data_IF_640436496819
#
_entry.id   IF_640436496819
#
_cell.length_a   1.000
_cell.length_b   1.000
_cell.length_c   1.000
_cell.angle_alpha   90.00
_cell.angle_beta   90.00
_cell.angle_gamma   90.00
#
_symmetry.space_group_name_H-M   'P 1'
#
loop_
_entity.id
_entity.type
_entity.pdbx_description
1 polymer ?
#
# COMPACT_ATOMS: atom_id res chain seq x y z
N UNK A 1 -53.41 -12.10 -17.31
CA UNK A 1 -52.86 -11.08 -17.40
C UNK A 1 -51.17 -11.27 -15.98
N UNK A 2 -50.92 -12.23 -16.40
CA UNK A 2 -49.19 -11.80 -16.47
C UNK A 2 -48.73 -10.83 -16.12
N UNK A 3 -47.97 -10.54 -15.01
CA UNK A 3 -46.53 -10.10 -14.87
C UNK A 3 -46.16 -10.72 -13.47
N UNK A 4 -45.02 -11.75 -13.80
CA UNK A 4 -44.18 -12.29 -13.15
C UNK A 4 -42.86 -11.00 -12.83
N UNK A 5 -42.94 -10.86 -11.80
CA UNK A 5 -41.01 -9.87 -11.05
C UNK A 5 -40.73 -10.83 -10.05
N UNK A 6 -39.88 -11.55 -10.52
CA UNK A 6 -38.59 -12.61 -10.16
C UNK A 6 -37.38 -11.09 -9.45
N UNK A 7 -37.38 -10.64 -8.18
CA UNK A 7 -36.58 -10.34 -7.71
C UNK A 7 -35.27 -11.20 -7.50
N UNK A 8 -34.71 -11.75 -8.28
CA UNK A 8 -33.53 -12.38 -8.16
C UNK A 8 -32.42 -11.67 -7.13
N UNK A 9 -32.51 -11.43 -5.89
CA UNK A 9 -31.21 -10.68 -5.43
C UNK A 9 -29.92 -12.09 -5.12
N UNK A 10 -29.59 -11.95 -6.64
CA UNK A 10 -28.11 -12.51 -6.32
C UNK A 10 -27.09 -12.01 -5.52
N UNK A 11 -27.11 -12.88 -4.39
CA UNK A 11 -26.22 -11.79 -3.39
C UNK A 11 -24.77 -12.59 -3.89
N UNK A 12 -24.05 -11.95 -5.28
CA UNK A 12 -22.80 -12.29 -5.65
C UNK A 12 -22.20 -11.74 -4.11
N UNK A 13 -21.64 -12.56 -3.45
CA UNK A 13 -20.66 -12.49 -2.60
C UNK A 13 -19.31 -12.27 -3.28
N UNK A 14 -19.11 -11.36 -3.79
CA UNK A 14 -18.01 -10.94 -4.41
C UNK A 14 -16.25 -11.03 -3.12
N UNK A 15 -15.81 -12.23 -3.39
CA UNK A 15 -15.11 -12.31 -2.72
C UNK A 15 -13.95 -11.76 -3.31
N UNK A 16 -13.40 -10.43 -1.71
CA UNK A 16 -12.92 -9.41 -2.28
C UNK A 16 -11.32 -10.11 -1.72
N UNK A 17 -10.55 -10.55 -2.63
CA UNK A 17 -9.54 -10.92 -2.45
C UNK A 17 -8.31 -9.98 -1.76
N UNK A 18 -8.59 -9.46 -0.73
CA UNK A 18 -7.82 -9.12 -0.40
C UNK A 18 -6.09 -9.67 -0.15
N UNK A 19 -5.16 -8.63 -0.51
CA UNK A 19 -3.87 -8.88 -0.31
C UNK A 19 -3.31 -9.79 0.77
N UNK A 20 -2.46 -10.90 0.76
CA UNK A 20 -1.55 -11.17 -0.44
C UNK A 20 -2.04 -12.04 -1.16
N UNK A 21 -1.48 -12.31 -2.69
CA UNK A 21 -2.08 -13.52 -3.27
C UNK A 21 -1.51 -14.47 -3.58
N UNK A 22 -2.22 -15.74 -3.70
CA UNK A 22 -1.51 -16.94 -3.58
C UNK A 22 -1.48 -17.10 -5.07
N UNK A 23 -0.56 -17.55 -6.08
CA UNK A 23 -0.47 -18.08 -7.14
C UNK A 23 -0.01 -19.35 -7.78
N UNK A 24 -0.87 -19.90 -8.51
CA UNK A 24 -0.64 -21.10 -9.01
C UNK A 24 -0.37 -21.00 -10.71
N UNK A 25 1.38 -21.87 -10.80
CA UNK A 25 1.01 -21.94 -12.99
C UNK A 25 0.41 -23.01 -12.90
N UNK A 26 -0.51 -22.85 -14.16
CA UNK A 26 -1.24 -23.75 -14.92
C UNK A 26 -0.75 -24.27 -15.84
N UNK A 27 -1.48 -25.19 -16.35
CA UNK A 27 -0.90 -25.79 -17.69
C UNK A 27 0.65 -26.35 -18.38
N UNK A 28 1.20 -26.76 -16.68
CA UNK A 28 2.33 -27.22 -16.47
C UNK A 28 2.36 -28.37 -16.39
N UNK A 29 3.47 -29.25 -16.81
CA UNK A 29 3.63 -30.60 -16.41
C UNK A 29 4.37 -30.62 -14.35
N UNK A 30 5.01 -29.59 -14.30
CA UNK A 30 5.46 -29.48 -12.84
C UNK A 30 4.70 -28.18 -12.08
N UNK A 31 3.94 -28.17 -11.98
CA UNK A 31 3.13 -27.21 -11.30
C UNK A 31 4.08 -26.08 -10.20
N UNK A 32 3.61 -25.12 -9.80
CA UNK A 32 4.87 -24.41 -8.81
C UNK A 32 3.59 -22.89 -7.92
N UNK A 33 3.74 -22.50 -7.03
CA UNK A 33 2.79 -21.72 -6.75
C UNK A 33 4.27 -20.77 -5.72
N UNK A 34 3.38 -19.82 -5.46
CA UNK A 34 4.00 -18.56 -4.90
C UNK A 34 3.04 -17.54 -4.20
N UNK A 35 3.23 -17.09 -3.22
CA UNK A 35 2.67 -15.63 -3.01
C UNK A 35 3.63 -14.44 -3.01
N UNK A 36 2.22 -13.75 -3.57
CA UNK A 36 2.67 -12.23 -3.90
C UNK A 36 2.71 -11.28 -2.62
N UNK A 37 3.22 -10.66 -2.47
CA UNK A 37 3.09 -8.90 -1.23
C UNK A 37 3.48 -7.87 -2.25
N UNK A 38 2.57 -6.66 -2.19
CA UNK A 38 2.80 -5.70 -2.83
C UNK A 38 1.94 -4.20 -2.08
N UNK A 39 2.57 -3.38 -2.70
CA UNK A 39 1.95 -1.87 -1.65
C UNK A 39 1.30 -1.20 -2.62
N UNK A 40 0.98 -0.21 -2.36
CA UNK A 40 -0.07 0.80 -3.65
C UNK A 40 1.31 0.97 -4.81
N UNK A 41 0.81 0.94 -6.07
CA UNK A 41 1.63 1.60 -7.39
C UNK A 41 2.42 0.03 -7.07
N UNK A 42 2.65 -1.14 -6.57
CA UNK A 42 2.96 -2.20 -6.99
C UNK A 42 4.53 -1.94 -6.24
N UNK A 43 4.44 -0.74 -4.96
CA UNK A 43 5.91 -1.03 -4.71
C UNK A 43 6.20 -1.71 -3.17
N UNK A 44 7.03 -2.07 -2.60
CA UNK A 44 7.81 -2.57 -1.82
C UNK A 44 6.78 -4.67 -1.91
N UNK A 45 7.12 -4.83 -3.14
CA UNK A 45 6.35 -5.79 -3.70
C UNK A 45 7.91 -6.88 -3.54
N UNK A 46 7.38 -8.54 -3.21
CA UNK A 46 8.28 -8.93 -2.99
C UNK A 46 7.18 -10.75 -3.66
N UNK A 47 7.81 -11.74 -3.67
CA UNK A 47 7.65 -12.76 -3.95
C UNK A 47 8.33 -14.09 -3.16
N UNK A 48 7.08 -14.84 -2.68
CA UNK A 48 7.72 -16.24 -1.72
C UNK A 48 7.06 -17.51 -2.25
N UNK A 49 8.15 -18.69 -2.62
CA UNK A 49 7.76 -19.87 -3.59
C UNK A 49 7.39 -20.67 -2.57
N UNK A 50 6.22 -21.60 -2.57
CA UNK A 50 5.78 -22.30 -1.44
C UNK A 50 6.72 -23.31 -1.04
N UNK A 51 6.83 -23.42 -0.18
CA UNK A 51 7.92 -24.39 0.61
C UNK A 51 9.46 -23.71 0.68
N UNK A 52 9.45 -22.31 0.12
CA UNK A 52 10.97 -21.75 0.12
C UNK A 52 10.64 -20.44 1.70
N UNK A 53 11.70 -20.58 2.36
CA UNK A 53 11.88 -19.34 3.35
C UNK A 53 12.37 -18.46 2.64
N UNK A 54 12.99 -18.43 1.31
CA UNK A 54 13.50 -16.86 0.58
C UNK A 54 12.37 -16.29 0.11
N UNK A 55 12.47 -14.98 0.16
CA UNK A 55 11.43 -14.07 -0.68
C UNK A 55 12.72 -13.42 -1.78
N UNK A 56 12.17 -13.06 -2.62
CA UNK A 56 12.49 -12.47 -3.76
C UNK A 56 11.97 -11.30 -4.35
N UNK A 57 12.89 -10.10 -4.46
CA UNK A 57 12.27 -8.86 -4.64
C UNK A 57 11.89 -8.68 -5.74
N UNK A 58 10.52 -7.57 -5.93
CA UNK A 58 9.98 -7.52 -6.83
C UNK A 58 10.64 -5.82 -7.40
N UNK A 59 11.31 -5.21 -8.41
CA UNK A 59 11.07 -3.82 -8.40
C UNK A 59 10.33 -3.54 -9.63
N UNK A 60 9.21 -2.82 -9.39
CA UNK A 60 9.02 -1.72 -10.08
C UNK A 60 9.07 -1.36 -11.79
N UNK A 61 8.56 -1.80 -12.67
CA UNK A 61 8.96 -1.69 -13.93
C UNK A 61 8.20 -0.90 -14.77
N UNK A 62 6.90 -0.83 -14.41
CA UNK A 62 5.73 -0.38 -14.84
C UNK A 62 4.69 -0.07 -13.96
N UNK A 63 3.49 0.83 -13.45
CA UNK A 63 2.24 0.99 -13.09
C UNK A 63 1.85 1.85 -14.05
N UNK A 64 0.48 1.35 -14.48
CA UNK A 64 -0.80 2.20 -15.12
C UNK A 64 -1.82 2.06 -14.73
N UNK A 65 -2.52 3.03 -14.75
CA UNK A 65 -4.12 3.13 -14.46
C UNK A 65 -4.73 3.56 -15.51
N UNK A 66 -5.81 2.67 -16.21
CA UNK A 66 -6.26 2.81 -17.54
C UNK A 66 -7.78 3.28 -17.07
N UNK A 67 -8.00 4.53 -17.28
CA UNK A 67 -9.46 5.73 -16.91
C UNK A 67 -10.01 5.94 -18.41
N UNK A 68 -9.70 5.04 -19.82
CA UNK A 68 -10.42 5.41 -20.88
C UNK A 68 -11.65 5.05 -21.17
N UNK A 69 -12.44 5.69 -22.16
CA UNK A 69 -13.72 4.81 -22.89
C UNK A 69 -14.67 4.44 -21.58
N UNK A 70 -15.02 4.74 -20.42
CA UNK A 70 -15.94 4.38 -19.07
C UNK A 70 -16.79 5.82 -18.71
N UNK A 71 -18.18 5.31 -18.61
CA UNK A 71 -18.97 6.00 -17.80
C UNK A 71 -18.94 6.43 -16.35
N UNK A 72 -19.23 7.56 -15.86
CA UNK A 72 -19.55 7.01 -14.59
C UNK A 72 -20.00 6.33 -13.29
N UNK A 73 -18.84 5.89 -12.78
CA UNK A 73 -18.86 4.49 -12.08
C UNK A 73 -18.28 3.40 -11.68
N UNK A 74 -17.82 3.25 -13.22
CA UNK A 74 -16.87 1.78 -13.30
C UNK A 74 -15.83 1.87 -13.09
N UNK A 75 -15.17 0.92 -12.40
CA UNK A 75 -13.98 0.58 -11.80
C UNK A 75 -12.48 0.75 -12.88
N UNK A 76 -11.47 1.53 -12.29
CA UNK A 76 -10.19 1.47 -12.65
C UNK A 76 -9.53 0.10 -12.66
N UNK A 77 -9.04 0.04 -14.28
CA UNK A 77 -8.09 -1.18 -14.55
C UNK A 77 -6.54 -0.90 -14.04
N UNK A 78 -6.13 -1.67 -13.39
CA UNK A 78 -4.21 -1.37 -12.94
C UNK A 78 -3.69 -2.64 -13.43
N UNK A 79 -2.63 -1.92 -14.24
CA UNK A 79 -1.69 -2.32 -15.05
C UNK A 79 -0.36 -3.00 -14.11
N UNK A 80 0.21 -3.86 -13.51
CA UNK A 80 1.23 -4.03 -12.97
C UNK A 80 2.62 -4.79 -13.73
N UNK A 81 3.65 -4.37 -13.66
CA UNK A 81 4.89 -4.96 -14.15
C UNK A 81 5.94 -4.45 -13.49
N UNK A 82 6.60 -5.85 -12.83
CA UNK A 82 7.68 -5.81 -11.82
C UNK A 82 8.92 -7.02 -12.90
N UNK A 83 10.25 -6.88 -11.99
CA UNK A 83 11.16 -7.31 -12.31
C UNK A 83 11.50 -7.71 -11.64
N UNK A 84 11.37 -9.53 -11.66
CA UNK A 84 12.11 -10.18 -10.10
C UNK A 84 13.56 -9.89 -9.90
N UNK A 85 14.47 -9.95 -8.82
CA UNK A 85 15.10 -9.21 -8.80
C UNK A 85 16.12 -10.53 -7.85
N UNK A 86 17.14 -10.80 -9.16
CA UNK A 86 17.92 -12.22 -7.96
C UNK A 86 19.29 -11.55 -8.36
N UNK A 87 20.34 -11.20 -7.15
CA UNK A 87 21.69 -10.75 -6.92
C UNK A 87 21.79 -9.59 -7.50
N UNK A 88 20.96 -8.64 -7.47
CA UNK A 88 20.73 -7.48 -7.97
C UNK A 88 20.54 -7.46 -9.90
N UNK A 89 20.55 -8.32 -10.43
CA UNK A 89 20.07 -9.02 -11.71
C UNK A 89 18.44 -8.98 -11.90
N UNK A 90 17.68 -8.30 -13.14
CA UNK A 90 16.26 -8.70 -13.79
C UNK A 90 16.74 -10.74 -13.68
N UNK A 91 15.96 -11.63 -13.29
CA UNK A 91 15.36 -12.89 -12.99
C UNK A 91 14.24 -13.10 -14.00
N UNK A 92 13.12 -12.62 -14.06
CA UNK A 92 11.90 -12.58 -14.60
C UNK A 92 11.36 -11.21 -14.60
N UNK A 93 10.36 -11.79 -15.48
CA UNK A 93 8.90 -10.22 -15.38
C UNK A 93 7.60 -10.98 -14.82
N UNK A 94 7.00 -10.14 -13.97
CA UNK A 94 5.56 -10.82 -13.97
C UNK A 94 4.75 -9.26 -14.17
N UNK A 95 3.76 -10.00 -14.88
CA UNK A 95 2.26 -8.77 -15.81
C UNK A 95 1.11 -9.42 -14.82
N UNK A 96 0.45 -8.26 -14.12
CA UNK A 96 -0.89 -8.13 -13.69
C UNK A 96 -1.59 -7.30 -14.61
N UNK A 97 -2.98 -7.86 -14.19
CA UNK A 97 -4.04 -6.68 -14.75
C UNK A 97 -5.25 -7.04 -13.03
N UNK A 98 -5.50 -5.83 -12.82
CA UNK A 98 -6.26 -5.70 -11.63
C UNK A 98 -6.97 -4.82 -11.72
N UNK A 99 -8.62 -5.17 -11.42
CA UNK A 99 -10.00 -4.85 -11.60
C UNK A 99 -10.84 -4.89 -10.68
N UNK A 100 -11.44 -3.76 -9.81
CA UNK A 100 -12.32 -4.36 -8.62
C UNK A 100 -11.80 -5.36 -7.85
N UNK A 101 -10.34 -5.23 -7.52
CA UNK A 101 -10.04 -6.31 -6.79
C UNK A 101 -9.62 -7.99 -7.29
N UNK A 102 -10.06 -8.17 -8.15
CA UNK A 102 -9.97 -9.43 -8.79
C UNK A 102 -8.60 -8.90 -9.72
N UNK A 103 -7.54 -10.06 -9.74
CA UNK A 103 -6.54 -9.96 -10.73
C UNK A 103 -6.43 -11.18 -11.79
N UNK A 104 -6.08 -10.59 -12.70
CA UNK A 104 -6.47 -11.73 -14.31
C UNK A 104 -5.13 -10.75 -14.89
N UNK A 105 -5.09 -11.89 -16.10
CA UNK A 105 -3.95 -11.94 -16.71
C UNK A 105 -2.31 -11.87 -16.40
N UNK A 106 -2.61 -12.60 -15.04
CA UNK A 106 -1.30 -12.65 -15.04
C UNK A 106 -0.35 -13.92 -15.30
N UNK A 107 0.70 -13.21 -15.65
CA UNK A 107 1.35 -14.35 -16.09
C UNK A 107 2.92 -13.86 -15.51
N UNK A 108 4.45 -14.99 -15.85
CA UNK A 108 5.56 -14.69 -15.13
C UNK A 108 6.56 -15.21 -16.52
N UNK A 109 7.03 -14.22 -17.00
CA UNK A 109 8.42 -14.56 -18.34
C UNK A 109 9.39 -14.98 -16.95
N UNK A 110 10.06 -15.77 -17.02
CA UNK A 110 11.43 -16.48 -16.84
C UNK A 110 12.79 -16.01 -17.45
N UNK A 111 13.64 -15.11 -16.87
CA UNK A 111 14.45 -14.51 -17.62
C UNK A 111 15.65 -15.59 -18.35
N UNK A 112 15.77 -16.46 -17.26
CA UNK A 112 16.93 -17.28 -17.86
C UNK A 112 16.49 -18.41 -19.72
N UNK A 113 15.45 -18.43 -20.11
CA UNK A 113 14.67 -18.88 -20.93
C UNK A 113 13.60 -18.45 -22.09
N UNK A 114 13.48 -17.25 -21.39
CA UNK A 114 12.29 -16.47 -21.87
C UNK A 114 10.96 -17.20 -21.74
N UNK A 115 11.22 -18.19 -20.91
CA UNK A 115 9.57 -19.64 -20.94
C UNK A 115 8.53 -18.57 -20.04
N UNK A 116 7.65 -18.21 -20.70
CA UNK A 116 6.25 -17.48 -20.14
C UNK A 116 5.46 -18.54 -19.20
N UNK A 117 4.77 -18.09 -18.19
CA UNK A 117 3.82 -19.34 -17.21
C UNK A 117 2.80 -18.45 -17.07
N UNK A 118 1.47 -18.98 -17.57
CA UNK A 118 0.08 -18.45 -17.25
C UNK A 118 -0.10 -18.78 -15.63
N UNK A 119 -0.40 -17.80 -14.79
CA UNK A 119 -0.64 -17.84 -12.93
C UNK A 119 -1.79 -17.73 -13.42
N UNK A 120 -2.84 -18.24 -11.96
CA UNK A 120 -4.28 -18.14 -11.39
C UNK A 120 -4.07 -17.81 -10.04
N UNK A 121 -5.46 -17.18 -9.51
CA UNK A 121 -5.31 -16.77 -8.23
C UNK A 121 -5.64 -18.18 -7.48
N UNK A 122 -5.31 -18.64 -6.27
CA UNK A 122 -5.75 -19.87 -6.18
C UNK A 122 -6.43 -19.20 -4.81
N UNK A 123 -7.73 -19.97 -4.74
CA UNK A 123 -8.58 -19.27 -3.61
C UNK A 123 -8.30 -19.81 -2.20
N UNK A 124 -8.07 -19.11 -1.11
CA UNK A 124 -7.80 -19.18 -0.01
C UNK A 124 -8.93 -19.61 0.78
N UNK A 125 -9.07 -20.76 1.30
CA UNK A 125 -10.73 -20.90 1.61
C UNK A 125 -10.30 -20.39 3.53
N UNK A 126 -9.21 -20.00 3.91
CA UNK A 126 -9.15 -18.74 5.29
C UNK A 126 -9.28 -17.76 4.75
N UNK A 127 -10.38 -16.89 5.54
CA UNK A 127 -10.78 -15.06 5.82
C UNK A 127 -9.22 -14.82 5.72
N UNK A 128 -9.00 -13.86 5.04
CA UNK A 128 -7.89 -12.71 5.34
C UNK A 128 -8.15 -12.50 6.62
N UNK A 129 -6.60 -12.72 6.81
CA UNK A 129 -6.13 -12.42 8.17
C UNK A 129 -5.77 -10.66 8.74
N UNK A 130 -5.72 -9.85 7.73
CA UNK A 130 -5.47 -8.44 8.07
C UNK A 130 -3.83 -8.55 7.50
N UNK A 131 -3.35 -9.70 7.52
CA UNK A 131 -1.27 -8.87 7.70
C UNK A 131 -1.33 -8.99 6.00
N UNK A 132 -0.36 -7.63 6.75
CA UNK A 132 0.37 -6.67 5.36
C UNK A 132 1.95 -7.55 5.49
N UNK A 133 2.48 -7.30 4.17
CA UNK A 133 3.78 -7.24 4.70
C UNK A 133 4.46 -6.32 2.94
N UNK A 134 5.73 -6.16 3.58
CA UNK A 134 6.71 -5.27 2.74
C UNK A 134 7.88 -5.27 2.45
N UNK A 135 8.91 -5.54 1.59
CA UNK A 135 10.42 -5.51 1.15
C UNK A 135 10.46 -3.94 0.78
N UNK A 136 10.74 -3.30 1.98
CA UNK A 136 11.41 -1.93 1.28
C UNK A 136 13.17 -1.83 1.85
N UNK A 137 13.69 -1.54 1.03
CA UNK A 137 15.25 -1.21 0.94
C UNK A 137 15.93 -2.50 1.81
N UNK A 138 15.42 -3.47 1.69
CA UNK A 138 15.67 -5.07 2.23
C UNK A 138 15.66 -5.09 3.36
N UNK A 139 14.76 -4.54 3.70
CA UNK A 139 13.77 -4.22 5.58
C UNK A 139 12.27 -5.24 4.89
N UNK A 140 11.71 -5.95 5.88
CA UNK A 140 11.01 -6.73 5.57
C UNK A 140 10.18 -6.21 6.95
N UNK A 141 9.18 -5.76 6.28
CA UNK A 141 8.00 -5.12 6.62
C UNK A 141 6.63 -5.70 7.06
N UNK A 142 6.25 -6.18 8.16
CA UNK A 142 5.03 -7.33 8.61
C UNK A 142 4.07 -6.28 9.20
N UNK A 143 2.69 -6.68 9.32
CA UNK A 143 1.69 -5.38 10.10
C UNK A 143 0.67 -6.44 9.90
N UNK A 144 -0.21 -5.48 10.76
CA UNK A 144 -1.95 -5.89 10.39
C UNK A 144 -2.87 -4.74 10.16
N UNK A 145 -3.95 -4.81 9.45
CA UNK A 145 -5.03 -3.74 9.13
C UNK A 145 -5.49 -3.86 9.61
N UNK A 146 -6.12 -4.92 10.56
CA UNK A 146 -7.45 -5.16 11.42
C UNK A 146 -7.45 -5.08 12.45
N UNK A 147 -6.31 -5.63 13.06
CA UNK A 147 -6.40 -6.07 14.65
C UNK A 147 -4.68 -6.05 14.71
N UNK A 148 -4.10 -6.10 16.23
CA UNK A 148 -2.59 -6.58 16.24
C UNK A 148 -2.05 -5.39 15.74
N UNK A 149 -1.69 -4.19 16.61
CA UNK A 149 -1.37 -2.93 16.33
C UNK A 149 0.23 -2.99 16.27
N UNK A 150 0.40 -3.87 15.85
CA UNK A 150 2.38 -4.12 15.49
C UNK A 150 2.79 -4.19 14.28
N UNK A 151 3.58 -3.15 14.26
CA UNK A 151 4.65 -3.16 12.68
C UNK A 151 5.88 -3.74 13.28
N UNK A 152 6.31 -5.02 12.36
CA UNK A 152 7.57 -5.62 12.89
C UNK A 152 8.38 -5.32 11.21
N UNK A 153 9.77 -4.73 12.03
CA UNK A 153 10.73 -4.75 10.67
C UNK A 153 11.74 -5.75 11.40
N UNK A 154 12.03 -6.25 9.77
CA UNK A 154 13.33 -7.33 10.10
C UNK A 154 13.87 -6.42 9.10
N UNK A 155 15.06 -5.98 9.50
CA UNK A 155 16.35 -5.54 8.88
C UNK A 155 17.49 -6.91 8.27
N UNK A 156 18.20 -6.40 6.95
CA UNK A 156 19.07 -7.24 6.68
C UNK A 156 20.19 -7.76 7.42
N UNK A 157 20.27 -6.48 8.30
CA UNK A 157 21.28 -7.21 9.36
C UNK A 157 20.95 -8.27 10.58
N UNK A 158 19.64 -8.62 10.45
CA UNK A 158 18.30 -9.41 11.01
C UNK A 158 18.09 -8.67 12.40
N UNK A 159 18.59 -7.48 12.70
CA UNK A 159 17.91 -6.48 13.98
C UNK A 159 16.35 -6.44 13.52
N UNK A 160 15.72 -6.32 14.35
CA UNK A 160 14.10 -6.39 14.61
C UNK A 160 14.02 -5.01 15.60
N UNK A 161 12.90 -4.28 14.78
CA UNK A 161 12.23 -3.48 15.44
C UNK A 161 10.88 -3.67 15.68
N UNK A 162 10.17 -3.47 16.62
CA UNK A 162 8.81 -4.01 17.20
C UNK A 162 7.93 -2.56 17.50
N UNK A 163 7.00 -1.84 16.73
CA UNK A 163 6.26 -0.85 17.00
C UNK A 163 4.98 -0.93 16.90
N UNK A 164 4.17 -0.16 18.15
CA UNK A 164 3.33 -0.18 18.26
C UNK A 164 2.68 1.06 17.24
N UNK A 165 1.44 0.30 16.54
CA UNK A 165 0.95 1.71 15.68
C UNK A 165 -0.64 1.78 16.07
N UNK A 166 -1.15 2.90 15.96
CA UNK A 166 -2.61 3.48 16.33
C UNK A 166 -3.54 2.33 16.05
N UNK A 167 -4.29 2.14 17.23
CA UNK A 167 -5.57 1.20 16.94
C UNK A 167 -6.74 2.07 15.86
N UNK A 168 -7.29 1.22 15.15
CA UNK A 168 -8.44 1.83 15.09
C UNK A 168 -9.31 1.44 15.77
N UNK A 169 -10.24 3.11 16.09
CA UNK A 169 -11.18 2.88 17.58
C UNK A 169 -12.11 2.27 17.48
N UNK A 170 -12.91 1.68 16.08
CA UNK A 170 -14.14 1.15 15.60
C UNK A 170 -13.69 0.13 15.26
N UNK A 171 -14.39 -1.63 14.78
CA UNK A 171 -13.77 -2.46 14.48
C UNK A 171 -14.32 -2.25 13.51
N UNK A 172 -15.09 -1.56 12.17
CA UNK A 172 -15.03 -1.58 11.02
C UNK A 172 -14.09 -0.20 10.08
N UNK A 173 -13.05 0.35 11.11
CA UNK A 173 -12.61 1.34 10.69
C UNK A 173 -10.95 0.36 10.14
N UNK A 174 -10.62 0.40 9.31
CA UNK A 174 -9.31 -0.47 8.38
C UNK A 174 -8.03 0.80 8.66
N UNK A 175 -6.97 0.54 8.85
CA UNK A 175 -5.84 0.59 8.91
C UNK A 175 -5.09 0.64 7.42
N UNK A 176 -4.91 1.97 7.15
CA UNK A 176 -4.01 1.60 5.81
C UNK A 176 -2.67 2.11 5.53
N UNK A 177 -2.00 1.40 4.92
CA UNK A 177 -0.84 1.60 4.59
C UNK A 177 -0.54 2.22 3.24
N UNK A 178 0.67 2.90 2.78
CA UNK A 178 0.96 4.23 2.49
C UNK A 178 2.52 3.91 1.90
N UNK A 179 3.16 3.66 0.81
CA UNK A 179 4.27 3.68 0.75
C UNK A 179 4.72 5.18 -0.09
N UNK A 180 5.38 6.48 0.15
CA UNK A 180 5.64 7.32 -0.54
C UNK A 180 6.97 7.88 -0.05
N UNK A 181 7.78 8.70 -0.96
CA UNK A 181 8.74 9.51 -0.39
C UNK A 181 8.60 10.82 -0.06
N UNK A 182 8.49 10.65 1.54
CA UNK A 182 7.50 11.87 2.22
C UNK A 182 8.55 13.03 2.57
N UNK A 183 9.72 12.65 2.65
CA UNK A 183 10.55 13.62 3.09
C UNK A 183 11.67 13.98 1.71
N UNK A 184 11.13 13.79 0.64
CA UNK A 184 11.85 14.32 -0.97
C UNK A 184 13.35 13.68 -0.82
N UNK A 185 13.78 12.75 -0.16
CA UNK A 185 15.61 12.07 -0.39
C UNK A 185 15.52 11.23 -1.27
N UNK A 186 14.11 10.95 -1.75
CA UNK A 186 14.34 10.18 -3.08
C UNK A 186 14.35 8.13 -2.51
N UNK A 187 13.93 7.73 -1.22
CA UNK A 187 13.87 6.88 -0.58
C UNK A 187 12.50 6.35 -0.76
N UNK A 188 11.86 5.92 -0.77
CA UNK A 188 10.55 4.82 -0.11
C UNK A 188 10.18 5.22 0.74
N UNK A 189 9.23 5.70 1.73
CA UNK A 189 9.29 5.77 3.40
C UNK A 189 7.69 4.64 3.18
N UNK A 190 7.27 4.69 4.52
CA UNK A 190 6.19 3.71 4.96
C UNK A 190 4.80 4.96 5.88
N UNK A 191 3.31 4.62 5.82
CA UNK A 191 3.04 5.33 6.80
C UNK A 191 1.85 4.48 6.25
N UNK A 192 1.41 4.41 8.33
CA UNK A 192 0.16 3.76 8.74
C UNK A 192 -0.74 5.23 8.82
N UNK A 193 -1.99 4.61 8.43
CA UNK A 193 -3.15 5.99 8.84
C UNK A 193 -4.15 5.20 9.27
N UNK A 194 -5.03 5.79 10.52
CA UNK A 194 -6.44 5.09 10.85
C UNK A 194 -7.14 6.32 10.99
N UNK A 195 -8.49 6.26 10.88
CA UNK A 195 -9.60 6.83 11.10
C UNK A 195 -9.60 8.24 12.31
N UNK A 196 -9.88 8.96 12.36
CA UNK A 196 -9.98 9.86 13.59
C UNK A 196 -10.93 8.77 14.47
N UNK A 197 -11.04 9.74 16.15
CA UNK A 197 -11.29 8.30 17.20
C UNK A 197 -12.68 9.34 17.02
N UNK A 198 -13.54 9.90 16.64
CA UNK A 198 -14.28 10.30 16.48
C UNK A 198 -15.53 10.22 15.35
N UNK A 199 -15.73 11.13 14.08
CA UNK A 199 -16.80 10.30 13.17
C UNK A 199 -16.26 9.42 11.96
N UNK A 200 -14.52 9.99 12.03
CA UNK A 200 -14.07 9.19 10.63
C UNK A 200 -13.90 9.82 9.75
N UNK A 201 -13.85 11.39 9.79
CA UNK A 201 -13.57 12.39 8.76
C UNK A 201 -13.11 12.67 8.60
N UNK A 202 -11.49 12.23 8.87
CA UNK A 202 -10.31 12.52 8.14
C UNK A 202 -9.11 11.68 8.81
N UNK A 203 -8.29 11.27 8.41
CA UNK A 203 -7.13 9.79 9.20
C UNK A 203 -5.91 10.47 9.89
N UNK A 204 -5.83 9.91 10.52
CA UNK A 204 -4.73 10.31 11.50
C UNK A 204 -3.55 9.27 10.99
N UNK A 205 -2.21 9.97 10.86
CA UNK A 205 -1.07 8.92 10.38
C UNK A 205 0.39 9.13 11.13
N UNK A 206 0.53 7.70 11.26
CA UNK A 206 2.23 7.59 11.57
C UNK A 206 2.78 7.53 10.38
N UNK A 207 4.33 7.94 10.18
CA UNK A 207 5.16 8.20 8.96
C UNK A 207 6.37 7.82 9.89
N UNK A 208 7.13 6.54 8.83
CA UNK A 208 8.57 6.24 9.20
C UNK A 208 8.91 6.19 7.82
N UNK A 209 10.26 7.46 8.41
CA UNK A 209 11.09 7.60 7.13
C UNK A 209 12.14 6.63 7.21
N UNK A 210 13.08 6.13 5.91
CA UNK A 210 13.54 5.31 5.49
C UNK A 210 14.91 6.70 5.91
N UNK A 211 15.74 6.28 6.61
CA UNK A 211 17.47 6.66 6.68
C UNK A 211 18.14 5.92 5.95
N UNK A 212 18.73 6.63 4.69
CA UNK A 212 19.77 5.73 3.96
C UNK A 212 21.11 5.45 4.60
N UNK A 213 21.75 6.20 5.53
CA UNK A 213 22.71 6.00 6.17
C UNK A 213 22.61 4.93 7.31
N UNK A 214 21.59 5.66 8.31
CA UNK A 214 21.53 4.55 9.33
C UNK A 214 20.66 2.67 8.37
N UNK A 215 20.76 2.51 6.90
CA UNK A 215 19.57 1.47 6.63
C UNK A 215 18.28 1.52 8.08
N UNK A 216 17.72 2.50 8.56
CA UNK A 216 16.80 1.97 9.67
C UNK A 216 15.56 2.97 9.36
N UNK A 217 14.41 2.35 9.40
CA UNK A 217 13.17 3.32 9.60
C UNK A 217 12.93 3.92 11.09
N UNK A 218 12.94 5.66 10.94
CA UNK A 218 12.83 5.89 12.05
C UNK A 218 11.50 6.92 12.18
N UNK A 219 10.48 6.99 13.36
CA UNK A 219 9.31 7.53 12.92
C UNK A 219 9.36 9.57 12.77
N UNK A 220 9.02 9.73 11.86
CA UNK A 220 8.63 11.19 11.11
C UNK A 220 8.63 12.19 12.76
N UNK A 221 9.39 12.78 13.09
CA UNK A 221 8.97 13.63 14.24
C UNK A 221 8.06 14.71 14.02
N UNK A 222 7.00 14.73 14.87
CA UNK A 222 5.99 16.15 14.08
C UNK A 222 6.59 17.12 14.32
N UNK A 223 5.78 18.39 13.78
CA UNK A 223 6.46 19.62 13.75
C UNK A 223 5.46 20.04 14.94
N UNK A 224 6.18 21.46 15.07
CA UNK A 224 5.21 22.32 16.05
C UNK A 224 4.27 23.15 15.13
N UNK A 225 2.67 22.45 15.97
CA UNK A 225 1.60 22.78 15.71
C UNK A 225 1.65 24.23 15.99
N UNK A 226 2.10 25.47 17.07
CA UNK A 226 1.59 26.21 17.67
C UNK A 226 1.08 27.44 15.99
N UNK A 227 1.08 27.33 15.21
CA UNK A 227 0.84 28.17 13.94
C UNK A 227 -0.31 27.57 13.25
N UNK A 228 -0.59 26.21 12.94
CA UNK A 228 -0.95 25.10 12.31
C UNK A 228 -2.52 25.63 13.04
N UNK A 229 -3.83 25.00 12.14
CA UNK A 229 -4.81 24.66 12.38
C UNK A 229 -5.12 23.25 12.77
N UNK A 230 -4.43 22.25 11.77
CA UNK A 230 -3.90 20.94 12.40
C UNK A 230 -3.51 20.86 13.75
N UNK A 231 -3.89 19.58 14.42
CA UNK A 231 -2.99 19.30 15.82
C UNK A 231 -2.20 18.16 15.75
N UNK A 232 -2.06 17.52 14.45
CA UNK A 232 -1.43 16.36 14.30
C UNK A 232 -1.26 15.85 12.36
N UNK A 233 -0.83 15.06 12.12
CA UNK A 233 -0.17 14.77 10.71
C UNK A 233 -1.58 14.09 10.26
N UNK A 234 -2.63 14.57 9.72
CA UNK A 234 -3.84 14.39 9.27
C UNK A 234 -4.17 14.27 7.74
N UNK A 235 -4.61 13.50 7.16
CA UNK A 235 -4.90 13.91 5.94
C UNK A 235 -4.28 13.64 5.08
N UNK A 236 -2.71 13.66 5.02
CA UNK A 236 -1.75 13.21 4.85
C UNK A 236 -1.35 13.38 3.12
N UNK A 237 -0.89 14.31 2.41
CA UNK A 237 -0.81 14.39 0.78
C UNK A 237 0.74 15.25 0.76
N UNK A 238 1.41 14.91 -0.57
CA UNK A 238 2.63 15.49 -0.86
C UNK A 238 2.67 16.22 -2.30
N UNK A 239 3.22 17.40 -2.16
CA UNK A 239 3.62 18.03 -3.42
C UNK A 239 4.91 17.45 -3.84
N UNK A 240 4.66 16.47 -4.14
CA UNK A 240 6.70 15.95 -5.29
C UNK A 240 7.44 16.80 -5.81
N UNK A 241 6.83 17.83 -6.78
CA UNK A 241 7.22 18.60 -7.34
C UNK A 241 7.72 20.32 -6.61
N UNK A 242 6.97 20.62 -5.63
CA UNK A 242 7.17 21.66 -4.73
C UNK A 242 8.26 21.19 -3.37
N UNK A 243 8.22 19.85 -2.78
CA UNK A 243 8.58 19.16 -1.62
C UNK A 243 7.96 20.10 -0.58
N UNK A 244 6.59 19.75 -0.64
CA UNK A 244 5.52 20.11 0.23
C UNK A 244 4.94 18.76 1.06
N UNK A 245 5.03 19.03 1.86
CA UNK A 245 3.68 18.08 2.59
C UNK A 245 2.70 18.93 3.61
N UNK A 246 1.75 18.41 3.25
CA UNK A 246 0.13 19.09 3.17
C UNK A 246 -0.66 17.98 4.57
N UNK A 247 -1.65 18.49 5.49
CA UNK A 247 -2.09 18.33 6.24
C UNK A 247 -3.63 18.57 5.77
N UNK A 248 -4.49 17.22 5.99
CA UNK A 248 -5.85 18.33 6.58
C UNK A 248 -6.62 18.19 7.51
N UNK A 249 -7.31 18.66 8.01
CA UNK A 249 -8.37 18.42 9.23
C UNK A 249 -9.57 19.36 9.33
N UNK A 250 -10.10 18.81 9.94
CA UNK A 250 -12.02 19.50 10.48
C UNK A 250 -11.98 20.44 11.73
N UNK A 251 -12.32 21.58 12.06
CA UNK A 251 -12.47 22.62 12.48
C UNK A 251 -13.49 22.82 12.99
N UNK A 252 -14.20 22.46 13.83
CA UNK A 252 -15.54 22.78 13.89
C UNK A 252 -16.41 22.35 12.49
N UNK A 253 -17.16 23.17 11.75
CA UNK A 253 -18.01 23.00 10.40
C UNK A 253 -16.78 23.54 9.26
N UNK A 254 -15.77 23.69 9.21
CA UNK A 254 -14.40 24.25 8.47
C UNK A 254 -13.54 23.58 8.65
N UNK A 255 -13.01 22.99 6.97
CA UNK A 255 -11.80 22.39 6.91
C UNK A 255 -10.69 23.02 6.16
N UNK A 256 -9.63 23.26 7.04
CA UNK A 256 -8.28 23.16 7.20
C UNK A 256 -7.22 22.39 6.56
N UNK A 257 -6.28 23.07 5.58
CA UNK A 257 -5.13 22.48 5.33
C UNK A 257 -4.03 23.00 5.45
N UNK A 258 -2.86 22.62 6.61
CA UNK A 258 -2.01 23.18 6.47
C UNK A 258 -0.91 22.56 5.80
N UNK A 259 0.67 23.30 4.88
CA UNK A 259 1.21 23.30 4.58
C UNK A 259 2.71 23.61 5.10
N UNK A 260 3.47 22.35 4.68
CA UNK A 260 4.79 22.18 5.46
C UNK A 260 5.66 21.91 4.58
N UNK A 261 7.17 22.30 5.12
CA UNK A 261 8.23 22.21 3.85
C UNK A 261 9.83 21.34 5.04
N UNK A 262 10.02 20.19 4.51
CA UNK A 262 11.28 19.68 5.50
C UNK A 262 12.28 20.87 5.23
N UNK A 263 12.98 21.40 6.33
CA UNK A 263 14.46 22.01 6.68
C UNK A 263 15.87 21.35 6.66
N UNK A 264 16.55 21.83 6.89
CA UNK A 264 18.31 20.93 6.62
C UNK A 264 18.21 19.98 7.77
N UNK A 265 17.54 19.61 8.97
CA UNK A 265 17.50 19.17 10.27
C UNK A 265 16.18 18.23 10.15
N UNK A 266 15.48 17.62 8.76
CA UNK A 266 14.45 17.04 8.49
C UNK A 266 13.44 17.28 9.36
N UNK A 267 13.50 18.64 9.88
CA UNK A 267 12.39 19.12 10.96
C UNK A 267 11.07 19.33 10.15
N UNK A 268 9.65 19.08 9.55
CA UNK A 268 8.93 19.89 9.07
C UNK A 268 8.66 21.36 9.63
N UNK A 269 8.79 22.28 8.93
CA UNK A 269 8.26 23.74 9.10
C UNK A 269 7.47 23.95 9.00
N UNK A 270 6.02 25.00 9.31
CA UNK A 270 4.96 25.52 9.27
C UNK A 270 5.53 26.41 8.29
N UNK A 271 4.24 26.42 6.82
CA UNK A 271 4.68 27.43 5.62
C UNK A 271 3.16 28.48 5.74
N UNK A 272 2.18 27.71 5.81
CA UNK A 272 1.33 28.36 5.43
C UNK A 272 -0.35 27.43 5.84
N UNK A 273 -1.29 28.03 5.92
CA UNK A 273 -2.86 27.33 6.41
C UNK A 273 -3.63 27.97 5.26
N UNK A 274 -4.14 26.73 4.33
CA UNK A 274 -5.50 27.20 3.85
C UNK A 274 -6.78 26.67 4.39
N UNK A 275 -7.74 27.72 4.58
CA UNK A 275 -9.50 27.30 4.46
C UNK A 275 -9.76 26.85 3.35
N UNK A 276 -10.36 25.52 3.11
CA UNK A 276 -11.17 24.51 1.91
C UNK A 276 -12.46 25.30 2.31
N UNK A 277 -12.89 26.07 1.02
CA UNK A 277 -14.72 25.73 1.12
C UNK A 277 -14.74 24.51 0.60
N UNK A 278 -16.28 24.25 1.01
CA UNK A 278 -16.56 23.30 0.08
C UNK A 278 -17.12 23.48 -0.92
N UNK A 279 -16.70 22.86 -2.12
CA UNK A 279 -17.35 23.47 -3.96
C UNK A 279 -18.20 22.32 -3.96
#
# INVERSE_FOLDING_TARGET
MKKLLLFCIITISAVYSAQPFTLKSTGEAKEFSLTLYYGAQGKGAFVQYSGKKEIIPLQVKSFKVDTDGRSDGQPDIEYYVWNEMVGGKINGVYKFEIMQHQASNISYTRGKDNRKFTLEMVEDEKKYDGSGKYLLHGALLSFNHFYNNNLTITYSDRKKTAIELPAPDKPSFVRRSIIEDYNFDGYDDIAFSVPDEGMGVYRMFDIYLYNPGSKRFEKLKEPDYSRSSCSCLCDVTIEKDKKLLKTGCRGGARWHQDVYRFVKNGILEWIATKEQTEE
#
